data_IF_395027601324
#
_entry.id   IF_395027601324
#
_cell.length_a   1.000
_cell.length_b   1.000
_cell.length_c   1.000
_cell.angle_alpha   90.00
_cell.angle_beta   90.00
_cell.angle_gamma   90.00
#
_symmetry.space_group_name_H-M   'P 1'
#
loop_
_entity.id
_entity.type
_entity.pdbx_description
1 polymer ?
#
# COMPACT_ATOMS: atom_id res chain seq x y z
N UNK A 1 9.15 6.88 5.27
CA UNK A 1 9.98 6.16 5.99
C UNK A 1 10.67 5.35 4.68
N UNK A 2 12.15 4.97 4.53
CA UNK A 2 13.12 4.60 3.68
C UNK A 2 12.79 2.74 3.56
N UNK A 3 11.44 2.46 2.96
CA UNK A 3 11.20 1.06 2.84
C UNK A 3 11.74 0.60 2.04
N UNK A 4 12.10 0.98 0.35
CA UNK A 4 12.43 0.63 -0.47
C UNK A 4 14.46 0.34 -0.27
N UNK A 5 14.82 1.00 0.39
CA UNK A 5 16.18 1.28 0.70
C UNK A 5 16.40 0.00 1.64
N UNK A 6 15.52 -0.12 3.00
CA UNK A 6 15.83 -1.38 3.71
C UNK A 6 15.55 -2.96 3.56
N UNK A 7 14.58 -2.59 2.67
CA UNK A 7 14.26 -4.13 1.45
C UNK A 7 15.34 -4.13 0.93
N UNK A 8 15.58 -3.53 0.19
CA UNK A 8 17.48 -4.05 -0.57
C UNK A 8 18.34 -4.39 0.22
N UNK A 9 18.85 -3.58 1.27
CA UNK A 9 19.94 -4.02 2.45
C UNK A 9 19.68 -5.65 2.56
N UNK A 10 18.19 -5.68 3.00
CA UNK A 10 17.45 -6.78 3.90
C UNK A 10 17.68 -8.42 2.64
N UNK A 11 17.68 -7.86 1.33
CA UNK A 11 16.97 -8.90 0.09
C UNK A 11 18.88 -8.37 -0.08
N UNK A 12 19.31 -8.17 0.29
CA UNK A 12 21.11 -8.11 -0.77
C UNK A 12 21.64 -9.18 -0.21
N UNK A 13 21.60 -10.37 -1.80
CA UNK A 13 22.81 -11.51 -1.49
C UNK A 13 21.49 -12.69 -1.31
N UNK A 14 20.36 -12.90 -1.51
CA UNK A 14 19.14 -13.79 -0.96
C UNK A 14 18.31 -14.18 -2.53
N UNK A 15 18.96 -15.27 -2.82
CA UNK A 15 18.79 -16.08 -4.52
C UNK A 15 17.66 -16.53 -4.63
N UNK A 16 16.61 -16.66 -3.61
CA UNK A 16 15.22 -17.03 -4.35
C UNK A 16 14.43 -16.04 -4.25
N UNK A 17 13.12 -15.94 -5.07
CA UNK A 17 12.47 -15.11 -5.35
C UNK A 17 12.10 -14.10 -4.30
N UNK A 18 11.88 -12.34 -4.39
CA UNK A 18 10.83 -11.69 -3.79
C UNK A 18 9.36 -11.90 -3.70
N UNK A 19 9.32 -11.75 -5.38
CA UNK A 19 7.88 -11.84 -5.79
C UNK A 19 7.47 -13.21 -6.84
N UNK A 20 6.48 -13.41 -6.74
CA UNK A 20 6.38 -14.82 -7.71
C UNK A 20 4.88 -14.18 -7.65
N UNK A 21 4.66 -14.20 -9.12
CA UNK A 21 3.29 -13.41 -9.91
C UNK A 21 3.04 -14.18 -11.31
N UNK A 22 1.80 -14.63 -11.76
CA UNK A 22 1.63 -14.74 -12.80
C UNK A 22 2.49 -15.33 -14.41
N UNK A 23 3.18 -14.18 -14.42
CA UNK A 23 4.33 -14.16 -15.70
C UNK A 23 5.63 -14.55 -15.19
N UNK A 24 6.03 -15.26 -13.59
CA UNK A 24 6.84 -15.44 -13.44
C UNK A 24 7.84 -15.44 -11.57
N UNK A 25 8.74 -15.32 -11.74
CA UNK A 25 9.36 -14.58 -10.35
C UNK A 25 10.31 -13.88 -10.18
N UNK A 26 10.63 -12.63 -9.54
CA UNK A 26 11.41 -11.52 -9.63
C UNK A 26 12.07 -11.74 -8.09
N UNK A 27 13.51 -10.97 -8.24
CA UNK A 27 14.29 -10.88 -6.86
C UNK A 27 13.45 -9.46 -6.87
N UNK A 28 14.08 -9.07 -5.34
CA UNK A 28 13.86 -7.58 -4.86
C UNK A 28 14.53 -6.70 -5.82
N UNK A 29 15.66 -7.17 -6.09
CA UNK A 29 16.23 -5.37 -6.82
C UNK A 29 15.40 -5.60 -8.62
N UNK A 30 15.10 -6.98 -9.06
CA UNK A 30 14.43 -6.56 -10.59
C UNK A 30 12.86 -5.72 -10.23
N UNK A 31 11.99 -6.23 -8.92
CA UNK A 31 11.18 -5.21 -8.33
C UNK A 31 11.43 -3.42 -8.46
N UNK A 32 12.42 -3.72 -7.63
CA UNK A 32 12.77 -2.12 -7.45
C UNK A 32 13.11 -1.36 -8.74
N UNK A 33 13.73 -2.03 -9.66
CA UNK A 33 14.48 -1.38 -11.06
C UNK A 33 13.60 -1.48 -11.87
N UNK A 34 11.83 -1.66 -11.40
CA UNK A 34 10.39 -1.22 -12.23
C UNK A 34 10.79 0.40 -12.59
N UNK A 35 9.64 0.60 -13.47
CA UNK A 35 9.39 2.15 -13.57
C UNK A 35 8.34 2.43 -12.39
N UNK A 36 9.63 3.59 -12.09
CA UNK A 36 8.17 4.44 -11.14
C UNK A 36 7.42 4.92 -11.69
N UNK A 37 6.27 4.93 -10.68
CA UNK A 37 4.49 5.92 -10.83
C UNK A 37 5.57 7.46 -10.95
N UNK A 38 4.94 8.40 -11.54
CA UNK A 38 5.25 9.72 -11.30
C UNK A 38 4.30 9.90 -10.30
N UNK A 39 4.92 10.01 -8.92
CA UNK A 39 3.75 10.45 -7.87
C UNK A 39 3.72 11.98 -7.35
N UNK A 40 4.31 12.93 -8.43
CA UNK A 40 4.38 14.43 -7.80
C UNK A 40 2.98 15.09 -7.49
N UNK A 41 1.97 14.46 -7.75
CA UNK A 41 0.57 15.04 -7.40
C UNK A 41 0.32 14.43 -5.93
N UNK A 42 0.70 13.45 -5.58
CA UNK A 42 0.50 12.53 -3.99
C UNK A 42 1.62 13.24 -3.26
N UNK A 43 0.41 13.75 -1.91
CA UNK A 43 1.28 14.28 -0.78
C UNK A 43 1.13 13.63 0.24
N UNK A 44 2.29 14.03 1.39
CA UNK A 44 2.44 13.12 2.56
C UNK A 44 0.69 13.54 3.32
N UNK A 45 0.38 11.84 3.62
CA UNK A 45 -1.20 12.28 4.65
C UNK A 45 -2.30 12.76 3.50
N UNK A 46 -2.22 12.17 2.67
CA UNK A 46 -3.16 11.81 1.38
C UNK A 46 -3.47 10.58 1.61
N UNK A 47 -4.81 10.40 1.91
CA UNK A 47 -5.88 8.98 1.58
C UNK A 47 -5.53 8.29 0.22
N UNK A 48 -5.09 7.39 -0.02
CA UNK A 48 -4.56 6.98 -1.59
C UNK A 48 -5.45 5.44 -2.14
N UNK A 49 -5.91 5.59 -2.80
CA UNK A 49 -7.18 4.17 -3.19
C UNK A 49 -5.69 3.82 -4.46
N UNK A 50 -4.90 2.55 -4.30
CA UNK A 50 -3.77 2.01 -4.96
C UNK A 50 -4.51 1.01 -6.19
N UNK A 51 -5.05 0.55 -7.24
CA UNK A 51 -6.24 -0.37 -7.75
C UNK A 51 -5.18 -0.90 -8.43
N UNK A 52 -4.94 -2.13 -8.05
CA UNK A 52 -3.98 -3.27 -9.19
C UNK A 52 -4.01 -4.95 -8.04
N UNK A 53 -3.51 -5.46 -9.01
CA UNK A 53 -3.10 -6.99 -8.42
C UNK A 53 -1.77 -7.20 -7.94
N UNK A 54 -1.31 -8.30 -7.66
CA UNK A 54 0.16 -8.38 -7.38
C UNK A 54 0.78 -8.44 -8.51
N UNK A 55 1.16 -7.56 -9.23
CA UNK A 55 2.70 -8.09 -10.26
C UNK A 55 3.27 -6.75 -9.58
N UNK A 56 4.76 -6.55 -10.28
CA UNK A 56 5.83 -6.43 -10.00
C UNK A 56 5.32 -4.28 -9.79
N UNK A 57 4.89 -3.61 -10.73
CA UNK A 57 4.79 -3.04 -11.07
C UNK A 57 3.53 -2.37 -9.65
N UNK A 58 2.93 -2.99 -9.26
CA UNK A 58 2.13 -2.30 -8.32
C UNK A 58 2.41 -2.44 -6.89
N UNK A 59 3.24 -3.92 -6.67
CA UNK A 59 4.48 -4.08 -5.37
C UNK A 59 4.98 -3.04 -5.29
N UNK A 60 5.97 -2.11 -6.22
CA UNK A 60 6.79 -1.05 -6.46
C UNK A 60 5.92 -0.04 -5.94
N UNK A 61 4.98 0.45 -7.03
CA UNK A 61 4.35 1.74 -6.19
C UNK A 61 3.44 1.59 -5.14
N UNK A 62 3.13 0.68 -4.45
CA UNK A 62 2.67 0.43 -3.37
C UNK A 62 3.99 0.89 -1.96
N UNK A 63 5.21 0.38 -2.25
CA UNK A 63 6.41 0.76 -1.21
C UNK A 63 7.04 1.97 -1.87
N UNK A 64 6.57 2.40 -2.96
CA UNK A 64 6.90 3.93 -3.05
C UNK A 64 5.97 5.20 -2.37
N UNK A 65 4.63 4.72 -2.16
CA UNK A 65 3.47 5.61 -1.53
C UNK A 65 3.58 5.56 0.01
N UNK A 66 4.31 3.71 0.45
CA UNK A 66 4.97 3.99 2.06
C UNK A 66 5.68 4.98 2.15
N UNK A 67 6.82 4.93 1.37
CA UNK A 67 7.69 6.22 1.51
C UNK A 67 7.14 7.96 1.32
N UNK A 68 6.46 7.90 1.23
CA UNK A 68 5.34 9.21 0.62
C UNK A 68 4.93 9.54 2.15
N UNK A 69 4.36 8.97 3.44
CA UNK A 69 3.79 9.07 3.93
C UNK A 69 2.51 9.35 4.02
N UNK A 70 1.65 8.13 3.20
CA UNK A 70 0.55 8.72 2.48
C UNK A 70 -0.89 7.23 3.57
N UNK A 71 -1.71 7.41 3.43
CA UNK A 71 -2.74 6.21 4.05
C UNK A 71 -3.42 5.54 3.15
N UNK A 72 -2.61 4.20 2.48
CA UNK A 72 -2.79 3.64 1.61
C UNK A 72 -4.37 3.02 1.51
N UNK A 73 -4.89 2.60 0.51
CA UNK A 73 -6.11 2.11 0.35
C UNK A 73 -5.97 1.19 -0.63
N UNK A 74 -5.22 -0.53 -0.42
CA UNK A 74 -5.29 -1.15 -1.59
C UNK A 74 -6.51 -1.68 -1.90
N UNK A 75 -6.69 -1.89 -3.37
CA UNK A 75 -8.07 -2.46 -3.67
C UNK A 75 -7.78 -3.32 -5.41
N UNK A 76 -8.00 -4.42 -5.81
CA UNK A 76 -8.38 -5.13 -6.48
C UNK A 76 -9.23 -4.70 -7.23
N UNK A 77 -9.10 -5.24 -8.64
CA UNK A 77 -9.76 -5.19 -10.04
C UNK A 77 -11.36 -5.47 -9.87
N UNK A 78 -11.07 -7.18 -8.82
CA UNK A 78 -12.32 -7.66 -8.93
C UNK A 78 -13.36 -6.87 -8.15
N UNK A 79 -12.74 -6.02 -7.22
CA UNK A 79 -13.54 -5.38 -5.94
C UNK A 79 -14.44 -4.25 -7.33
N UNK A 80 -14.62 -3.33 -8.23
CA UNK A 80 -14.55 -2.46 -9.01
C UNK A 80 -15.64 -2.16 -8.86
N UNK A 81 -16.80 -2.88 -8.61
CA UNK A 81 -18.69 -2.49 -8.23
C UNK A 81 -18.60 -2.08 -7.02
N UNK A 82 -17.51 -2.03 -6.13
CA UNK A 82 -17.33 -1.37 -4.43
C UNK A 82 -16.61 -0.46 -4.61
N UNK A 83 -15.65 -0.07 -5.71
CA UNK A 83 -14.86 0.97 -5.60
C UNK A 83 -15.58 2.23 -5.22
N UNK A 84 -16.20 2.96 -5.43
CA UNK A 84 -17.48 4.24 -5.28
C UNK A 84 -17.44 4.21 -3.58
N UNK A 85 -17.97 3.06 -3.16
CA UNK A 85 -17.81 2.91 -1.47
C UNK A 85 -16.97 2.95 -0.84
N UNK A 86 -15.63 2.28 -1.14
CA UNK A 86 -14.73 2.55 -0.67
C UNK A 86 -13.92 4.01 -0.60
N UNK A 87 -13.96 4.41 -1.64
CA UNK A 87 -13.21 5.47 -1.54
C UNK A 87 -14.29 6.73 -0.68
N UNK A 88 -15.50 6.83 -0.51
CA UNK A 88 -15.89 7.43 0.14
C UNK A 88 -15.89 6.79 1.47
N UNK A 89 -15.87 5.53 1.78
CA UNK A 89 -15.59 5.14 3.16
C UNK A 89 -14.62 5.33 3.94
N UNK A 90 -13.18 5.60 2.89
CA UNK A 90 -11.97 5.54 3.38
C UNK A 90 -11.23 7.31 2.93
N UNK A 91 -12.29 8.19 2.53
CA UNK A 91 -12.15 9.39 2.09
C UNK A 91 -11.17 9.56 1.34
N UNK A 92 -10.94 8.68 0.27
CA UNK A 92 -10.07 8.77 -0.92
C UNK A 92 -10.27 9.78 -1.34
N UNK A 93 -8.25 10.71 -1.06
CA UNK A 93 -8.04 12.18 -1.67
C UNK A 93 -7.44 11.93 -3.47
N UNK A 94 -6.68 10.67 -3.22
CA UNK A 94 -6.14 9.77 -4.97
C UNK A 94 -6.49 8.95 -4.87
N UNK A 95 -6.48 8.55 -6.05
CA UNK A 95 -6.89 7.27 -7.14
C UNK A 95 -5.41 6.87 -8.46
N UNK A 96 -5.13 5.33 -8.04
CA UNK A 96 -4.20 5.22 -8.77
C UNK A 96 -4.30 3.91 -9.03
N UNK A 97 -4.07 3.86 -10.33
CA UNK A 97 -4.73 3.01 -11.58
C UNK A 97 -4.01 2.45 -12.93
N UNK A 98 -3.35 1.33 -13.08
CA UNK A 98 -2.16 1.12 -13.99
C UNK A 98 -1.09 2.08 -14.42
N UNK A 99 -0.89 2.92 -13.21
CA UNK A 99 0.53 4.08 -13.46
C UNK A 99 -0.60 5.76 -13.64
N UNK A 100 -1.66 5.68 -13.79
CA UNK A 100 -2.44 6.88 -13.75
C UNK A 100 -2.79 7.40 -12.43
N UNK A 101 -2.80 8.76 -12.00
CA UNK A 101 -2.96 9.58 -11.07
C UNK A 101 -4.21 10.87 -10.86
N UNK A 102 -5.09 10.16 -10.43
CA UNK A 102 -6.32 10.74 -10.38
C UNK A 102 -6.76 11.22 -8.65
N UNK A 103 -6.76 12.78 -8.75
CA UNK A 103 -6.81 13.40 -7.40
C UNK A 103 -8.79 13.51 -7.45
N UNK A 104 -8.95 13.09 -6.14
CA UNK A 104 -10.36 12.83 -6.13
C UNK A 104 -10.72 13.90 -4.97
N UNK A 105 -11.64 15.30 -5.00
CA UNK A 105 -12.11 16.44 -4.20
C UNK A 105 -13.40 15.93 -3.50
N UNK A 106 -12.79 16.15 -1.99
CA UNK A 106 -14.14 15.44 -1.19
C UNK A 106 -13.41 16.62 -0.02
N UNK A 107 -14.38 17.16 0.54
CA UNK A 107 -14.91 18.01 2.03
C UNK A 107 -15.08 17.36 3.34
N UNK A 108 -15.14 15.97 3.46
CA UNK A 108 -15.05 15.15 4.95
C UNK A 108 -14.34 14.95 5.22
N UNK A 109 -13.84 14.99 6.93
CA UNK A 109 -12.83 14.82 7.54
C UNK A 109 -12.92 13.60 8.89
N UNK A 110 -11.92 12.87 8.98
CA UNK A 110 -12.24 11.61 10.17
C UNK A 110 -11.27 11.78 10.97
N UNK A 111 -11.28 11.65 12.27
CA UNK A 111 -10.65 12.14 13.35
C UNK A 111 -8.93 10.96 13.30
N UNK A 112 -9.58 9.84 12.69
CA UNK A 112 -8.18 9.22 12.87
C UNK A 112 -7.32 9.00 11.64
N UNK A 113 -7.79 9.82 10.78
CA UNK A 113 -6.86 10.27 9.79
C UNK A 113 -6.30 11.19 9.95
N UNK A 114 -6.94 12.47 10.44
CA UNK A 114 -6.18 13.66 11.06
C UNK A 114 -5.17 13.23 12.21
N UNK A 115 -5.43 12.18 12.67
CA UNK A 115 -4.45 11.85 13.96
C UNK A 115 -3.28 11.56 13.28
N UNK A 116 -3.33 10.67 11.94
CA UNK A 116 -2.43 9.86 11.65
C UNK A 116 -1.47 11.37 10.60
N UNK A 117 -2.41 11.72 10.48
CA UNK A 117 -1.67 13.08 9.75
C UNK A 117 -0.58 14.00 10.43
N UNK A 118 -1.25 14.42 11.85
CA UNK A 118 0.00 14.97 12.53
C UNK A 118 0.93 14.48 13.10
N UNK A 119 0.24 12.76 13.05
CA UNK A 119 1.42 12.44 13.68
C UNK A 119 2.77 12.19 12.64
N UNK A 120 2.43 12.04 10.99
CA UNK A 120 3.48 11.83 9.91
C UNK A 120 3.49 10.73 9.72
N UNK A 121 2.32 9.61 10.54
CA UNK A 121 2.41 8.35 9.99
C UNK A 121 2.16 8.06 8.66
N UNK A 122 2.76 6.88 8.05
CA UNK A 122 1.84 5.80 6.88
C UNK A 122 0.54 5.20 7.82
N UNK A 123 -0.46 4.98 7.16
CA UNK A 123 -1.61 4.39 7.17
C UNK A 123 -1.85 3.40 6.24
N UNK A 124 -2.76 2.08 6.80
CA UNK A 124 -3.29 1.66 5.87
C UNK A 124 -4.96 1.10 6.37
N UNK A 125 -5.35 1.16 5.35
CA UNK A 125 -6.91 1.04 5.36
C UNK A 125 -7.30 -0.32 4.73
N UNK A 126 -7.83 -1.14 5.68
CA UNK A 126 -8.20 -2.76 4.78
C UNK A 126 -9.65 -2.64 4.97
N UNK A 127 -10.53 -3.01 3.86
CA UNK A 127 -11.93 -3.48 4.31
C UNK A 127 -12.00 -4.77 4.82
N UNK A 128 -13.22 -5.14 5.83
CA UNK A 128 -13.70 -6.33 6.10
C UNK A 128 -14.83 -6.68 5.35
N UNK A 129 -14.85 -8.41 5.25
CA UNK A 129 -16.18 -8.47 4.71
C UNK A 129 -16.84 -9.10 5.81
N UNK A 130 -17.51 -8.23 6.27
CA UNK A 130 -19.08 -8.52 7.76
C UNK A 130 -19.51 -9.31 6.96
N UNK A 131 -19.93 -10.14 8.17
CA UNK A 131 -21.06 -11.15 7.74
C UNK A 131 -22.82 -10.69 7.62
N UNK A 132 -22.98 -9.39 7.87
CA UNK A 132 -23.98 -9.08 7.90
C UNK A 132 -24.38 -7.32 7.43
N UNK A 133 -23.32 -6.82 6.84
CA UNK A 133 -23.73 -6.11 5.82
C UNK A 133 -22.47 -5.47 4.90
N UNK A 134 -22.23 -3.99 4.72
CA UNK A 134 -21.74 -3.46 3.82
C UNK A 134 -20.24 -3.61 4.34
N UNK A 135 -19.01 -3.80 3.58
CA UNK A 135 -17.67 -3.74 3.90
C UNK A 135 -17.52 -2.64 5.39
N UNK A 136 -16.46 -2.91 6.45
CA UNK A 136 -16.26 -1.88 6.78
C UNK A 136 -14.65 -1.40 6.88
N UNK A 137 -14.20 -0.21 6.15
CA UNK A 137 -13.02 0.15 6.62
C UNK A 137 -12.07 0.49 7.82
N UNK A 138 -11.24 -0.67 8.17
CA UNK A 138 -10.32 -0.36 9.22
C UNK A 138 -8.81 0.06 9.34
N UNK A 139 -8.71 1.19 9.70
CA UNK A 139 -7.62 2.14 9.54
C UNK A 139 -6.64 1.51 10.56
N UNK A 140 -4.96 1.15 10.03
CA UNK A 140 -4.36 0.45 10.51
C UNK A 140 -2.79 1.94 10.85
N UNK A 141 -2.41 2.02 11.82
CA UNK A 141 -1.30 2.66 11.73
C UNK A 141 0.50 2.37 11.55
N UNK A 142 0.46 2.38 10.04
CA UNK A 142 1.37 1.34 9.41
C UNK A 142 2.52 1.34 9.98
N UNK A 143 2.80 2.69 10.23
CA UNK A 143 4.51 3.11 10.69
C UNK A 143 4.27 1.80 12.12
N UNK A 144 3.79 2.23 12.81
CA UNK A 144 3.51 1.64 14.35
C UNK A 144 3.95 0.06 14.26
N UNK A 145 3.12 -0.48 12.93
CA UNK A 145 3.07 -2.01 12.77
C UNK A 145 4.12 -1.96 12.15
N UNK A 146 5.16 -1.69 11.26
CA UNK A 146 6.44 -2.07 10.89
C UNK A 146 7.33 -1.71 11.52
N UNK A 147 7.20 -1.12 12.72
CA UNK A 147 8.37 -1.18 13.88
C UNK A 147 8.29 -2.43 14.33
N UNK A 148 7.68 -3.07 14.45
CA UNK A 148 7.73 -4.77 14.68
C UNK A 148 8.54 -5.46 13.98
N UNK A 149 8.87 -5.17 12.83
CA UNK A 149 9.51 -5.49 12.17
C UNK A 149 11.15 -5.12 11.94
N UNK A 150 11.38 -3.97 12.77
CA UNK A 150 12.57 -3.82 12.69
C UNK A 150 13.85 -4.49 13.45
N UNK A 151 13.20 -5.38 14.39
CA UNK A 151 14.19 -6.27 15.26
C UNK A 151 14.46 -7.47 14.03
N UNK A 152 15.46 -7.85 14.09
CA UNK A 152 15.74 -9.45 13.19
C UNK A 152 15.21 -10.38 13.32
N UNK A 153 14.32 -11.69 13.34
CA UNK A 153 13.94 -12.36 13.56
C UNK A 153 14.88 -13.95 12.74
N UNK A 154 14.72 -15.05 13.75
CA UNK A 154 14.97 -16.37 12.83
C UNK A 154 14.10 -16.29 11.07
N UNK A 155 14.53 -16.26 10.10
CA UNK A 155 14.04 -16.84 8.70
C UNK A 155 13.46 -18.18 9.01
N UNK A 156 11.83 -17.92 8.92
CA UNK A 156 11.34 -18.80 8.49
C UNK A 156 10.67 -19.09 7.34
N UNK A 157 10.69 -20.76 6.69
CA UNK A 157 10.46 -20.84 5.42
C UNK A 157 8.89 -20.98 5.50
N UNK A 158 7.92 -20.36 5.17
CA UNK A 158 6.21 -20.44 5.49
C UNK A 158 5.74 -20.35 4.50
N UNK A 159 4.78 -21.56 3.72
CA UNK A 159 3.94 -20.92 2.65
C UNK A 159 2.71 -19.85 3.05
N UNK A 160 2.53 -19.04 2.25
CA UNK A 160 1.01 -18.58 2.23
C UNK A 160 0.41 -18.99 1.46
N UNK A 161 -0.94 -19.10 1.59
CA UNK A 161 -2.10 -19.40 0.73
C UNK A 161 -3.56 -18.45 0.34
#
# INVERSE_FOLDING_TARGET
MDIIRKLSERWKGIDYPFLIHANGSLKFDEVANQQHVDLAEVKSGDVVALIGDFNPQSILTLLQLIDKNVILVPLTVDTRAQHEYFFESALVDVVIEDGDVKRINHSQKHALIDELRTKEHSGLVLFSTGTTGRPKAILHDLTLFMQRFETPRPTLKTINF
#
